data_IF_981564708680
#
_entry.id   IF_981564708680
#
_cell.length_a   1.000
_cell.length_b   1.000
_cell.length_c   1.000
_cell.angle_alpha   90.00
_cell.angle_beta   90.00
_cell.angle_gamma   90.00
#
_symmetry.space_group_name_H-M   'P 1'
#
loop_
_entity.id
_entity.type
_entity.pdbx_description
1 polymer ?
#
# COMPACT_ATOMS: atom_id res chain seq x y z
N UNK A 1 -1.31 10.37 11.61
CA UNK A 1 -1.48 9.08 10.57
C UNK A 1 -0.27 8.47 10.69
N UNK A 2 0.84 8.86 11.33
CA UNK A 2 1.91 8.08 12.21
C UNK A 2 1.28 6.45 12.51
N UNK A 3 0.76 6.73 13.27
CA UNK A 3 0.32 5.36 14.05
C UNK A 3 -0.10 4.59 12.82
N UNK A 4 -1.09 4.99 12.43
CA UNK A 4 -1.76 3.89 11.72
C UNK A 4 -1.30 3.60 10.29
N UNK A 5 0.14 4.27 9.80
CA UNK A 5 1.27 3.63 8.96
C UNK A 5 1.52 2.51 9.39
N UNK A 6 2.36 2.87 10.30
CA UNK A 6 3.32 1.62 11.22
C UNK A 6 2.20 0.36 11.50
N UNK A 7 1.01 0.05 11.73
CA UNK A 7 0.32 -0.26 11.93
C UNK A 7 -0.16 -1.65 10.63
N UNK A 8 -0.40 -0.68 9.78
CA UNK A 8 -0.70 -1.15 8.55
C UNK A 8 0.65 -1.12 7.68
N UNK A 9 1.87 -1.06 8.14
CA UNK A 9 3.37 -1.61 7.50
C UNK A 9 3.21 -2.72 7.73
N UNK A 10 3.23 -2.97 9.21
CA UNK A 10 3.39 -4.42 9.86
C UNK A 10 2.58 -5.47 9.78
N UNK A 11 1.04 -5.15 9.24
CA UNK A 11 0.26 -6.14 8.68
C UNK A 11 0.45 -6.47 7.70
N UNK A 12 1.34 -5.82 6.45
CA UNK A 12 1.55 -5.93 4.87
C UNK A 12 2.80 -7.11 5.35
N UNK A 13 3.45 -6.60 6.33
CA UNK A 13 4.95 -7.56 6.19
C UNK A 13 4.70 -8.93 6.58
N UNK A 14 3.96 -8.44 7.68
CA UNK A 14 2.87 -10.10 8.33
C UNK A 14 2.68 -11.04 7.49
N UNK A 15 1.62 -10.34 6.32
CA UNK A 15 0.66 -10.87 5.11
C UNK A 15 2.17 -11.66 4.63
N UNK A 16 2.58 -10.92 3.78
CA UNK A 16 4.01 -10.79 2.89
C UNK A 16 4.81 -12.11 3.53
N UNK A 17 4.98 -12.31 4.56
CA UNK A 17 5.96 -13.22 5.18
C UNK A 17 5.47 -14.63 5.36
N UNK A 18 3.99 -14.71 5.75
CA UNK A 18 3.05 -15.56 6.15
C UNK A 18 2.87 -16.45 4.33
N UNK A 19 2.84 -15.47 3.32
CA UNK A 19 2.48 -16.16 1.90
C UNK A 19 3.99 -16.81 1.16
N UNK A 20 5.16 -16.16 1.82
CA UNK A 20 6.76 -16.73 1.55
C UNK A 20 6.67 -18.35 2.07
N UNK A 21 6.53 -18.17 3.70
CA UNK A 21 6.73 -19.39 4.56
C UNK A 21 6.17 -20.22 3.78
N UNK A 22 4.63 -20.22 3.76
CA UNK A 22 3.51 -21.22 3.10
C UNK A 22 3.78 -21.48 1.62
N UNK A 23 4.21 -20.98 1.10
CA UNK A 23 5.02 -20.63 -0.27
C UNK A 23 3.24 -21.19 -0.81
N UNK A 24 2.40 -20.37 -0.19
CA UNK A 24 0.99 -20.22 -0.87
C UNK A 24 0.69 -18.43 -1.27
N UNK A 25 0.27 -18.29 -2.11
CA UNK A 25 0.21 -16.67 -2.51
C UNK A 25 -1.11 -16.66 -2.40
N UNK A 26 -2.24 -17.08 -1.84
CA UNK A 26 -3.77 -16.63 -1.87
C UNK A 26 -4.08 -15.37 -1.20
N UNK A 27 -2.86 -14.68 -0.48
CA UNK A 27 -3.07 -13.23 0.41
C UNK A 27 -2.60 -12.21 -0.52
N UNK A 28 -1.97 -13.09 -1.60
CA UNK A 28 -1.17 -11.84 -2.15
C UNK A 28 -1.94 -10.45 -2.72
N UNK A 29 -2.90 -10.91 -3.32
CA UNK A 29 -4.25 -9.69 -3.81
C UNK A 29 -4.80 -8.97 -2.43
N UNK A 30 -4.55 -9.69 -1.42
CA UNK A 30 -5.00 -9.17 0.07
C UNK A 30 -3.62 -8.11 0.15
N UNK A 31 -2.35 -8.58 0.76
CA UNK A 31 -1.09 -7.20 0.62
C UNK A 31 -0.82 -6.44 -0.05
N UNK A 32 -1.18 -7.19 -1.52
CA UNK A 32 -1.51 -5.86 -2.87
C UNK A 32 -2.19 -4.63 -2.45
N UNK A 33 -3.26 -4.91 -1.75
CA UNK A 33 -5.02 -4.07 -1.48
C UNK A 33 -4.20 -3.14 -0.77
N UNK A 34 -3.80 -3.68 0.23
CA UNK A 34 -3.20 -3.04 1.46
C UNK A 34 -1.75 -1.49 1.42
N UNK A 35 -1.11 -2.61 0.82
CA UNK A 35 0.00 -1.96 0.21
C UNK A 35 -0.36 -0.94 -0.78
N UNK A 36 -1.32 -1.12 -1.61
CA UNK A 36 -2.14 0.46 -2.15
C UNK A 36 -2.40 1.58 -1.43
N UNK A 37 -2.98 1.24 -0.40
CA UNK A 37 -3.90 1.88 0.87
C UNK A 37 -2.47 2.76 1.10
N UNK A 38 -1.23 2.03 1.38
CA UNK A 38 -0.41 2.39 2.42
C UNK A 38 0.15 3.67 1.80
N UNK A 39 0.72 3.41 0.46
CA UNK A 39 1.13 4.33 -0.65
C UNK A 39 0.36 5.52 -0.86
N UNK A 40 -1.29 5.30 -1.12
CA UNK A 40 -1.99 6.40 -0.64
C UNK A 40 -1.84 7.43 0.47
N UNK A 41 -1.76 6.99 1.23
CA UNK A 41 -2.01 7.22 2.56
C UNK A 41 -0.58 8.48 2.26
N UNK A 42 0.69 7.54 1.92
CA UNK A 42 2.19 8.64 1.97
C UNK A 42 2.00 9.17 0.73
N UNK A 43 1.47 9.51 -0.27
CA UNK A 43 0.94 10.35 -1.63
C UNK A 43 0.45 11.72 -1.18
N UNK A 44 -0.81 11.44 0.05
CA UNK A 44 -1.49 12.63 0.68
C UNK A 44 -0.73 13.10 1.76
N UNK A 45 0.22 12.31 2.81
CA UNK A 45 0.83 13.21 3.12
C UNK A 45 2.16 14.14 2.98
N UNK A 46 2.24 13.42 1.55
CA UNK A 46 3.50 14.24 1.06
C UNK A 46 3.11 15.26 0.43
N UNK A 47 1.64 14.98 0.03
CA UNK A 47 1.09 16.04 -1.04
C UNK A 47 0.82 17.67 -0.06
N UNK A 48 -0.05 16.80 0.94
CA UNK A 48 -0.48 17.57 1.96
C UNK A 48 1.13 18.69 3.07
N UNK A 49 2.31 18.07 2.92
CA UNK A 49 3.19 18.45 3.75
C UNK A 49 4.20 19.22 2.69
N UNK A 50 4.38 19.29 1.39
CA UNK A 50 5.23 19.37 0.28
C UNK A 50 4.43 20.49 -0.94
N UNK A 51 2.97 20.23 -0.71
CA UNK A 51 2.58 21.12 -1.92
C UNK A 51 2.66 20.04 -3.34
N UNK A 52 2.17 21.08 -4.38
CA UNK A 52 2.09 20.24 -5.99
C UNK A 52 3.77 19.45 -6.16
N UNK A 53 4.35 20.34 -5.48
CA UNK A 53 6.04 20.13 -6.12
C UNK A 53 6.49 18.77 -5.59
N UNK A 54 5.43 17.86 -5.16
CA UNK A 54 5.27 16.89 -4.28
C UNK A 54 5.97 15.19 -4.51
N UNK A 55 6.42 14.31 -4.16
CA UNK A 55 6.28 13.02 -4.78
C UNK A 55 5.18 12.61 -4.99
N UNK A 56 4.50 13.09 -3.73
CA UNK A 56 2.49 12.98 -3.59
C UNK A 56 1.96 12.70 -4.33
N UNK A 57 1.98 13.45 -5.71
CA UNK A 57 1.29 13.55 -7.14
C UNK A 57 1.95 12.76 -8.02
N UNK A 58 2.64 11.92 -7.74
CA UNK A 58 3.12 10.58 -8.15
C UNK A 58 2.68 9.20 -7.67
N UNK A 59 2.73 9.14 -5.98
CA UNK A 59 2.11 8.71 -5.44
C UNK A 59 1.08 8.10 -5.18
N UNK A 60 -0.07 9.30 -5.48
CA UNK A 60 -0.93 9.01 -5.42
C UNK A 60 -1.89 7.99 -7.08
N UNK A 61 -1.61 8.54 -8.03
CA UNK A 61 -2.01 7.46 -9.25
C UNK A 61 -1.59 5.73 -8.95
N UNK A 62 0.14 5.72 -8.27
CA UNK A 62 0.72 4.63 -8.06
C UNK A 62 -0.43 3.96 -7.75
N UNK A 63 -0.74 4.51 -6.29
CA UNK A 63 -1.75 3.76 -5.37
C UNK A 63 -3.53 2.99 -5.91
N UNK A 64 -3.61 3.97 -6.69
CA UNK A 64 -4.70 3.53 -6.99
C UNK A 64 -4.53 2.61 -8.44
N UNK A 65 -3.26 2.30 -8.78
CA UNK A 65 -3.59 1.67 -9.60
C UNK A 65 -3.02 0.51 -9.08
N UNK A 66 -2.00 0.04 -8.04
CA UNK A 66 -1.76 -0.92 -7.00
C UNK A 66 -3.17 -1.54 -6.31
N UNK A 67 -4.12 -0.54 -6.16
CA UNK A 67 -5.41 -1.44 -5.71
C UNK A 67 -6.14 -1.78 -7.13
N UNK A 68 -6.28 -1.14 -7.87
CA UNK A 68 -7.09 -1.76 -9.16
C UNK A 68 -6.25 -3.10 -9.71
N UNK A 69 -5.29 -2.83 -9.77
CA UNK A 69 -4.81 -4.40 -9.91
C UNK A 69 -4.84 -5.61 -8.65
N UNK A 70 -4.70 -4.98 -7.56
CA UNK A 70 -5.16 -6.14 -6.88
C UNK A 70 -6.87 -6.27 -6.92
N UNK A 71 -7.55 -5.67 -6.64
CA UNK A 71 -9.07 -6.20 -6.94
C UNK A 71 -9.41 -6.71 -8.60
N UNK A 72 -8.55 -6.92 -9.36
CA UNK A 72 -8.49 -7.44 -10.39
C UNK A 72 -8.13 -8.87 -10.21
N UNK A 73 -7.14 -9.04 -8.94
CA UNK A 73 -6.11 -10.36 -8.62
C UNK A 73 -6.91 -11.23 -8.05
N UNK A 74 -8.41 -10.91 -7.53
CA UNK A 74 -9.26 -11.88 -6.90
C UNK A 74 -9.62 -12.55 -7.73
#
# INVERSE_FOLDING_TARGET
>A
MKIIKIILALVVIAISAYDLITKDFLYGPISSLLLGIFIAIIGIEEFENKGKNSWGMFFIPVSLLVIAVALFSF
#
